data_IF_569827726709
#
_entry.id   IF_569827726709
#
_cell.length_a   1.000
_cell.length_b   1.000
_cell.length_c   1.000
_cell.angle_alpha   90.00
_cell.angle_beta   90.00
_cell.angle_gamma   90.00
#
_symmetry.space_group_name_H-M   'P 1'
#
loop_
_entity.id
_entity.type
_entity.pdbx_description
1 polymer ?
#
# COMPACT_ATOMS: atom_id res chain seq x y z
N UNK A 1 35.04 4.67 -4.44
CA UNK A 1 35.55 3.12 -4.97
C UNK A 1 34.08 2.74 -6.19
N UNK A 2 32.60 2.44 -5.40
CA UNK A 2 31.89 1.39 -7.00
C UNK A 2 31.38 2.55 -7.39
N UNK A 3 31.26 3.82 -7.46
CA UNK A 3 30.99 5.01 -8.87
C UNK A 3 32.14 4.99 -9.99
N UNK A 4 33.72 4.89 -9.23
CA UNK A 4 34.65 4.82 -10.44
C UNK A 4 34.35 3.28 -11.12
N UNK A 5 34.39 2.24 -10.67
CA UNK A 5 33.82 0.72 -10.71
C UNK A 5 32.69 0.51 -12.14
N UNK A 6 31.65 1.41 -11.40
CA UNK A 6 30.80 1.15 -12.82
C UNK A 6 30.86 2.19 -14.10
N UNK A 7 31.64 3.04 -13.84
CA UNK A 7 31.87 3.78 -14.87
C UNK A 7 32.92 3.10 -15.82
N UNK A 8 33.55 2.75 -15.44
CA UNK A 8 34.98 2.12 -15.75
C UNK A 8 34.37 0.99 -16.83
N UNK A 9 33.62 -0.06 -16.15
CA UNK A 9 32.84 -1.00 -16.75
C UNK A 9 31.80 -0.93 -17.41
N UNK A 10 31.56 0.58 -17.57
CA UNK A 10 30.56 1.34 -18.48
C UNK A 10 28.82 0.49 -18.24
N UNK A 11 28.82 0.16 -16.54
CA UNK A 11 27.91 -0.31 -16.06
C UNK A 11 26.25 1.04 -15.94
N UNK A 12 27.58 1.88 -15.17
CA UNK A 12 26.68 3.89 -15.48
C UNK A 12 27.10 4.36 -16.28
N UNK A 13 26.53 4.84 -17.28
CA UNK A 13 27.00 5.81 -18.28
C UNK A 13 27.50 7.12 -18.10
N UNK A 14 27.95 8.11 -18.35
CA UNK A 14 28.73 9.68 -18.19
C UNK A 14 27.46 10.21 -17.71
N UNK A 15 26.06 10.37 -18.14
CA UNK A 15 25.48 10.88 -17.91
C UNK A 15 24.32 10.86 -17.21
N UNK A 16 24.54 9.41 -16.31
CA UNK A 16 23.92 9.37 -15.13
C UNK A 16 24.33 9.60 -14.13
N UNK A 17 23.41 10.23 -12.95
CA UNK A 17 23.88 10.70 -11.78
C UNK A 17 24.88 9.34 -10.99
N UNK A 18 25.33 10.04 -10.65
CA UNK A 18 26.47 9.46 -9.62
C UNK A 18 25.30 8.95 -8.23
N UNK A 19 25.70 7.63 -7.91
CA UNK A 19 25.50 6.57 -6.08
C UNK A 19 25.64 7.69 -5.61
N UNK A 20 24.78 7.83 -4.32
CA UNK A 20 24.89 8.51 -3.65
C UNK A 20 25.32 7.33 -2.30
N UNK A 21 25.97 7.78 -1.36
CA UNK A 21 26.15 7.04 -0.03
C UNK A 21 25.01 6.37 0.31
N UNK A 22 23.98 6.93 0.50
CA UNK A 22 22.89 5.96 0.72
C UNK A 22 22.32 5.26 -0.33
N UNK A 23 22.21 4.96 -1.26
CA UNK A 23 22.37 4.35 -1.93
C UNK A 23 23.08 3.03 -2.48
N UNK A 24 24.47 3.40 -1.80
CA UNK A 24 25.24 2.30 -1.78
C UNK A 24 25.09 1.51 -0.17
N UNK A 25 24.65 1.94 0.55
CA UNK A 25 24.00 1.82 1.62
C UNK A 25 22.68 0.95 1.69
N UNK A 26 22.13 1.01 0.80
CA UNK A 26 21.02 0.03 1.14
C UNK A 26 21.14 -1.13 1.08
N UNK A 27 20.25 -1.82 2.49
CA UNK A 27 20.62 -3.39 2.69
C UNK A 27 22.17 -3.58 2.73
N UNK A 28 23.14 -2.96 3.10
CA UNK A 28 24.71 -3.10 3.91
C UNK A 28 24.46 -2.93 5.03
N UNK A 29 25.13 -4.68 6.11
CA UNK A 29 25.20 -4.53 7.47
C UNK A 29 27.09 -4.93 7.39
N UNK A 30 27.06 -3.75 8.00
CA UNK A 30 29.04 -3.30 8.02
C UNK A 30 29.57 -3.27 9.50
N UNK A 31 30.32 -3.58 10.11
CA UNK A 31 31.29 -3.86 11.59
C UNK A 31 32.95 -3.44 10.86
N UNK A 32 33.16 -2.19 11.19
CA UNK A 32 34.38 -2.03 11.19
C UNK A 32 34.93 -1.97 12.45
N UNK A 33 36.41 -2.76 12.80
CA UNK A 33 36.79 -3.05 14.16
C UNK A 33 38.55 -2.67 13.66
N UNK A 34 38.73 -1.82 14.46
CA UNK A 34 40.20 -1.37 14.44
C UNK A 34 40.61 -1.55 16.05
N UNK A 35 41.86 -1.24 16.27
CA UNK A 35 42.25 -1.56 17.47
C UNK A 35 43.19 -0.06 17.41
N UNK A 36 42.80 0.99 18.23
CA UNK A 36 44.29 2.25 18.11
C UNK A 36 45.17 2.21 19.67
N UNK A 37 46.19 2.41 19.53
CA UNK A 37 47.08 2.78 20.56
C UNK A 37 47.07 3.44 21.67
N UNK A 38 46.46 4.39 21.05
CA UNK A 38 45.61 5.16 22.21
C UNK A 38 44.44 6.00 21.94
N UNK A 39 43.19 5.53 21.93
CA UNK A 39 41.97 5.58 21.63
C UNK A 39 41.21 7.13 22.85
N UNK A 40 40.91 7.85 22.32
CA UNK A 40 40.44 9.09 22.39
C UNK A 40 38.62 9.31 22.28
N UNK A 41 37.91 9.04 23.41
CA UNK A 41 36.48 8.97 22.91
C UNK A 41 36.17 10.26 23.48
N UNK A 42 34.67 10.79 22.99
CA UNK A 42 33.88 11.61 23.37
C UNK A 42 32.75 10.87 24.37
N UNK A 43 32.97 12.20 25.68
CA UNK A 43 32.00 11.78 26.79
C UNK A 43 32.55 10.48 27.33
N UNK A 44 31.89 10.01 28.65
CA UNK A 44 32.27 9.08 29.47
C UNK A 44 31.76 7.42 29.34
N UNK A 45 30.61 7.80 28.43
CA UNK A 45 29.62 6.48 27.59
C UNK A 45 31.19 5.91 26.89
N UNK A 46 31.68 6.59 25.88
CA UNK A 46 32.60 6.27 25.02
C UNK A 46 31.88 5.80 23.59
N UNK A 47 30.76 6.32 23.23
CA UNK A 47 30.22 6.15 21.81
C UNK A 47 30.65 6.39 20.55
N UNK A 48 31.81 7.54 20.78
CA UNK A 48 31.90 8.47 19.87
C UNK A 48 34.02 8.39 19.98
N UNK A 49 34.33 7.85 18.84
CA UNK A 49 36.10 8.24 18.43
C UNK A 49 35.94 9.05 18.35
N UNK A 50 36.96 10.08 18.58
CA UNK A 50 37.30 11.44 18.50
C UNK A 50 38.99 11.29 17.74
N UNK A 51 39.55 10.50 17.50
CA UNK A 51 40.58 10.17 16.94
C UNK A 51 40.23 10.43 15.23
N UNK A 52 40.47 11.29 14.88
CA UNK A 52 40.38 12.02 13.31
C UNK A 52 41.05 11.23 12.15
N UNK A 53 42.46 10.46 12.83
CA UNK A 53 42.97 10.24 11.51
C UNK A 53 42.34 8.76 11.47
N UNK A 54 41.89 8.08 12.30
CA UNK A 54 41.04 6.79 12.07
C UNK A 54 39.93 6.66 11.08
N UNK A 55 39.09 7.43 10.69
CA UNK A 55 38.04 7.89 9.72
C UNK A 55 39.07 7.27 8.65
N UNK A 56 40.30 8.61 8.05
CA UNK A 56 40.72 8.80 6.98
C UNK A 56 42.05 7.48 6.89
N UNK A 57 42.11 6.56 7.82
CA UNK A 57 43.21 5.38 7.44
C UNK A 57 41.96 4.40 7.37
N UNK A 58 40.96 4.29 8.02
CA UNK A 58 40.11 3.39 7.71
C UNK A 58 38.98 3.02 5.88
N UNK A 59 39.36 4.85 5.84
CA UNK A 59 38.55 4.85 4.45
C UNK A 59 39.81 4.66 3.10
N UNK A 60 41.09 4.66 3.80
CA UNK A 60 41.79 4.16 3.08
C UNK A 60 42.25 2.92 3.00
N UNK A 61 42.23 2.08 3.49
CA UNK A 61 42.47 0.48 4.00
C UNK A 61 41.22 -0.19 3.33
N UNK A 62 39.90 0.59 3.32
CA UNK A 62 39.04 -0.23 3.03
C UNK A 62 39.07 -0.29 1.98
N UNK A 63 39.10 1.33 1.30
CA UNK A 63 38.88 1.71 -0.07
C UNK A 63 39.63 0.85 -1.19
N UNK A 64 41.33 0.68 -0.97
CA UNK A 64 41.96 -0.15 -1.69
C UNK A 64 41.64 -1.46 -1.81
N UNK A 65 41.12 -2.14 -0.58
CA UNK A 65 41.07 -3.45 -0.48
C UNK A 65 39.92 -3.67 -1.70
N UNK A 66 38.89 -2.83 -1.23
CA UNK A 66 38.01 -2.98 -1.76
C UNK A 66 37.54 -2.85 -3.59
N UNK A 67 38.48 -1.95 -3.87
CA UNK A 67 38.48 -2.02 -5.47
C UNK A 67 39.00 -3.00 -5.73
N UNK A 68 40.12 -3.72 -5.15
CA UNK A 68 40.88 -5.06 -5.57
C UNK A 68 40.20 -6.18 -5.37
N UNK A 69 38.88 -6.23 -4.77
CA UNK A 69 37.90 -7.57 -4.20
C UNK A 69 37.05 -6.98 -5.75
N UNK A 70 36.74 -6.05 -5.72
CA UNK A 70 35.54 -5.69 -7.06
C UNK A 70 36.52 -6.21 -8.56
N UNK A 71 37.17 -5.78 -8.52
CA UNK A 71 37.82 -6.34 -9.65
C UNK A 71 38.34 -7.84 -10.08
N UNK A 72 38.47 -8.63 -8.70
CA UNK A 72 39.09 -9.78 -8.58
C UNK A 72 37.53 -10.32 -9.07
N UNK A 73 36.27 -10.29 -8.81
CA UNK A 73 35.11 -10.68 -8.11
C UNK A 73 33.88 -9.99 -9.48
N UNK A 74 33.89 -10.38 -10.41
CA UNK A 74 33.42 -9.10 -11.15
C UNK A 74 31.88 -9.80 -11.47
N UNK A 75 31.55 -10.66 -10.91
CA UNK A 75 30.08 -11.26 -10.76
C UNK A 75 29.47 -10.65 -9.52
N UNK A 76 30.07 -10.68 -8.47
CA UNK A 76 29.80 -9.72 -7.09
C UNK A 76 29.68 -8.35 -7.80
N UNK A 77 30.53 -7.63 -8.35
CA UNK A 77 30.47 -6.30 -8.39
C UNK A 77 29.42 -5.80 -9.11
N UNK A 78 29.33 -6.97 -9.96
CA UNK A 78 27.71 -6.34 -10.75
C UNK A 78 26.52 -6.26 -9.83
N UNK A 79 26.45 -7.39 -9.07
CA UNK A 79 25.23 -7.70 -7.85
C UNK A 79 25.34 -6.69 -6.99
N UNK A 80 26.24 -6.28 -6.73
CA UNK A 80 26.09 -5.01 -5.35
C UNK A 80 26.28 -3.58 -6.42
N UNK A 81 26.47 -3.47 -7.91
CA UNK A 81 26.17 -2.48 -8.17
C UNK A 81 24.96 -1.98 -8.73
N UNK A 82 23.86 -3.37 -9.55
CA UNK A 82 22.68 -3.49 -9.89
C UNK A 82 21.71 -3.24 -8.60
N UNK A 83 22.31 -3.49 -7.06
CA UNK A 83 21.56 -3.13 -5.67
C UNK A 83 21.07 -1.37 -5.85
N UNK A 84 22.27 -1.32 -5.50
CA UNK A 84 22.88 0.19 -5.20
C UNK A 84 22.05 1.39 -7.00
N UNK A 85 22.02 0.85 -8.10
CA UNK A 85 21.10 0.96 -8.87
C UNK A 85 19.62 0.98 -8.65
N UNK A 86 19.16 0.18 -8.33
CA UNK A 86 17.95 -0.30 -7.75
C UNK A 86 17.85 0.91 -6.65
N UNK A 87 18.47 1.01 -5.42
CA UNK A 87 17.95 2.03 -4.56
C UNK A 87 18.00 3.37 -4.89
N UNK A 88 19.01 3.83 -6.13
CA UNK A 88 18.90 5.26 -6.82
C UNK A 88 18.04 5.44 -7.90
N UNK A 89 17.56 4.70 -8.34
CA UNK A 89 16.37 4.84 -9.41
C UNK A 89 15.24 4.86 -8.45
N UNK A 90 14.75 4.40 -7.13
CA UNK A 90 13.74 4.59 -5.99
C UNK A 90 13.98 5.83 -5.88
N UNK A 91 15.37 6.49 -5.36
CA UNK A 91 15.32 7.69 -4.48
C UNK A 91 14.87 8.28 -5.69
N UNK A 92 15.33 8.69 -6.63
CA UNK A 92 15.15 9.64 -7.86
C UNK A 92 13.49 9.58 -8.25
N UNK A 93 12.85 8.08 -8.23
CA UNK A 93 10.94 8.34 -8.68
C UNK A 93 10.73 8.82 -7.37
N UNK A 94 11.28 8.64 -6.21
CA UNK A 94 10.45 9.51 -5.00
C UNK A 94 10.77 10.67 -4.96
N UNK A 95 12.06 11.01 -5.57
CA UNK A 95 11.96 12.73 -5.28
C UNK A 95 11.30 13.14 -7.03
N UNK A 96 11.48 12.44 -7.62
CA UNK A 96 10.46 13.02 -8.82
C UNK A 96 8.92 12.77 -8.81
N UNK A 97 8.24 12.28 -7.88
CA UNK A 97 6.95 12.18 -7.70
C UNK A 97 6.43 13.04 -6.53
N UNK A 98 7.31 13.37 -5.21
CA UNK A 98 7.17 14.67 -4.41
C UNK A 98 7.16 15.55 -5.21
N UNK A 99 8.50 15.91 -6.27
CA UNK A 99 8.58 17.10 -7.40
C UNK A 99 6.54 17.40 -7.83
N UNK A 100 6.98 16.29 -8.26
CA UNK A 100 5.00 16.32 -9.13
C UNK A 100 4.14 16.67 -8.17
N UNK A 101 4.30 16.30 -7.29
CA UNK A 101 3.19 16.67 -6.23
C UNK A 101 3.27 18.02 -5.72
N UNK A 102 3.95 18.59 -5.82
CA UNK A 102 4.71 20.15 -5.41
C UNK A 102 4.39 21.00 -6.76
N UNK A 103 5.07 20.78 -7.53
CA UNK A 103 4.75 22.00 -8.72
C UNK A 103 3.98 21.98 -9.82
N UNK A 104 2.59 20.78 -9.44
CA UNK A 104 1.30 21.12 -9.78
C UNK A 104 0.62 21.70 -8.96
N UNK A 105 0.76 22.53 -8.71
CA UNK A 105 -0.24 24.00 -8.03
C UNK A 105 -0.94 23.93 -9.21
N UNK A 106 -2.61 24.28 -8.59
CA UNK A 106 -3.25 25.24 -8.97
C UNK A 106 -4.39 24.43 -10.63
N UNK A 107 -2.86 23.81 -11.63
CA UNK A 107 -4.18 23.36 -12.51
C UNK A 107 -3.93 22.09 -12.85
N UNK A 108 -3.36 21.22 -11.90
CA UNK A 108 -3.79 19.88 -11.69
C UNK A 108 -4.43 19.32 -10.44
N UNK A 109 -4.16 19.99 -9.85
CA UNK A 109 -5.50 19.90 -8.53
C UNK A 109 -7.07 20.31 -9.11
N UNK A 110 -7.14 20.78 -10.31
CA UNK A 110 -8.57 20.35 -10.60
C UNK A 110 -8.59 18.93 -11.54
N UNK A 111 -8.05 18.62 -12.03
CA UNK A 111 -7.80 17.11 -12.78
C UNK A 111 -8.05 15.65 -11.38
N UNK A 112 -7.31 16.00 -10.09
CA UNK A 112 -7.48 15.41 -9.20
C UNK A 112 -8.78 15.57 -8.51
N UNK A 113 -9.11 16.87 -8.56
CA UNK A 113 -10.35 17.27 -8.04
C UNK A 113 -11.62 16.52 -9.13
N UNK A 114 -11.10 16.06 -10.01
CA UNK A 114 -12.61 15.43 -10.96
C UNK A 114 -12.56 13.96 -10.82
N UNK A 115 -11.53 13.39 -9.76
CA UNK A 115 -11.57 12.14 -9.48
C UNK A 115 -12.03 11.61 -8.20
N UNK A 116 -11.48 12.74 -6.90
CA UNK A 116 -12.15 12.36 -5.44
C UNK A 116 -13.37 13.80 -5.37
N UNK A 117 -13.87 13.24 -5.35
CA UNK A 117 -15.34 13.70 -4.50
C UNK A 117 -14.91 13.79 -2.66
N UNK A 118 -14.05 15.34 -2.71
CA UNK A 118 -14.20 15.73 -1.00
C UNK A 118 -15.55 15.53 -0.40
N UNK A 119 -14.95 15.67 1.16
CA UNK A 119 -15.78 15.94 2.35
C UNK A 119 -15.81 17.28 2.48
N UNK A 120 -16.94 17.95 3.24
CA UNK A 120 -16.50 19.44 3.39
C UNK A 120 -16.09 19.83 4.75
N UNK A 121 -16.25 18.23 5.86
CA UNK A 121 -15.29 18.70 6.84
C UNK A 121 -13.54 18.96 6.85
N UNK A 122 -12.94 19.85 7.53
CA UNK A 122 -11.77 19.64 7.64
C UNK A 122 -10.82 19.26 8.49
N UNK A 123 -11.88 18.80 9.38
CA UNK A 123 -11.38 17.83 10.86
C UNK A 123 -10.99 16.11 10.66
N UNK A 124 -9.47 15.68 10.33
CA UNK A 124 -9.35 14.62 9.92
C UNK A 124 -10.16 13.25 10.88
N UNK A 125 -10.51 13.76 12.23
CA UNK A 125 -11.45 13.24 13.07
C UNK A 125 -12.44 12.69 12.58
N UNK A 126 -12.87 13.70 12.32
CA UNK A 126 -14.68 13.08 11.63
C UNK A 126 -15.30 12.67 9.89
N UNK A 127 -13.89 12.47 9.19
CA UNK A 127 -13.85 12.71 8.01
C UNK A 127 -13.42 11.23 7.57
N UNK A 128 -13.73 10.90 6.57
CA UNK A 128 -13.98 9.18 6.47
C UNK A 128 -13.54 9.21 4.55
N UNK A 129 -12.77 8.10 3.88
CA UNK A 129 -12.49 8.13 2.90
C UNK A 129 -12.70 6.78 2.01
N UNK A 130 -14.21 6.76 1.12
CA UNK A 130 -14.61 5.19 0.31
C UNK A 130 -13.48 5.31 -0.83
N UNK A 131 -12.74 4.27 -0.66
CA UNK A 131 -12.20 3.53 -2.10
C UNK A 131 -12.85 2.72 -3.12
N UNK A 132 -13.76 3.28 -4.18
CA UNK A 132 -14.98 2.53 -4.21
C UNK A 132 -14.35 1.94 -5.95
N UNK A 133 -14.72 0.67 -5.81
CA UNK A 133 -14.36 0.36 -7.46
C UNK A 133 -15.19 0.43 -8.35
N UNK A 134 -14.82 1.01 -9.27
CA UNK A 134 -15.61 1.63 -10.90
C UNK A 134 -16.13 2.51 -10.50
N UNK A 135 -16.50 3.49 -11.38
CA UNK A 135 -17.13 4.81 -11.64
C UNK A 135 -18.92 4.54 -11.75
N UNK A 136 -19.30 3.24 -11.83
CA UNK A 136 -21.04 3.22 -11.60
C UNK A 136 -21.26 3.16 -10.06
N UNK A 137 -20.12 2.25 -9.72
CA UNK A 137 -20.56 2.21 -7.97
C UNK A 137 -20.24 3.66 -7.36
N UNK A 138 -18.88 4.17 -8.02
CA UNK A 138 -18.89 5.47 -7.22
C UNK A 138 -19.67 6.50 -7.83
N UNK A 139 -20.41 6.25 -8.92
CA UNK A 139 -21.86 7.52 -8.95
C UNK A 139 -22.61 7.33 -7.81
N UNK A 140 -23.28 6.33 -7.74
CA UNK A 140 -24.10 5.58 -6.64
C UNK A 140 -23.90 6.14 -5.03
N UNK A 141 -22.41 5.60 -4.72
CA UNK A 141 -22.01 6.08 -3.87
C UNK A 141 -21.72 7.69 -3.50
N UNK A 142 -21.38 8.75 -4.34
CA UNK A 142 -21.51 10.04 -4.67
C UNK A 142 -22.60 10.68 -4.34
N UNK A 143 -23.38 9.60 -4.77
CA UNK A 143 -25.13 10.83 -4.64
C UNK A 143 -25.88 10.49 -3.29
N UNK A 144 -25.32 8.76 -2.76
CA UNK A 144 -25.82 8.20 -0.97
C UNK A 144 -25.00 8.73 -0.30
N UNK A 145 -23.90 9.57 -0.15
CA UNK A 145 -22.73 9.97 1.00
C UNK A 145 -23.30 10.64 1.87
N UNK A 146 -22.72 10.84 2.97
CA UNK A 146 -22.90 12.34 3.90
C UNK A 146 -22.03 12.85 3.43
N UNK A 147 -22.62 14.17 2.60
CA UNK A 147 -21.11 15.24 2.29
C UNK A 147 -20.37 15.82 3.12
N UNK A 148 -20.83 15.73 4.44
CA UNK A 148 -20.36 16.21 5.64
C UNK A 148 -18.83 15.84 5.94
N UNK A 149 -18.90 14.49 6.01
CA UNK A 149 -17.84 13.50 6.29
C UNK A 149 -17.18 12.75 5.30
N UNK A 150 -17.80 12.49 4.76
CA UNK A 150 -17.45 11.63 3.46
C UNK A 150 -17.08 11.58 2.17
N UNK A 151 -16.00 11.44 1.80
CA UNK A 151 -14.88 11.88 0.78
C UNK A 151 -15.39 10.31 -0.13
N UNK A 152 -15.36 10.57 -1.43
CA UNK A 152 -15.55 9.01 -2.27
C UNK A 152 -14.18 9.39 -3.49
N UNK A 153 -13.37 8.15 -3.44
CA UNK A 153 -12.14 7.96 -4.50
C UNK A 153 -12.69 6.73 -5.10
N UNK A 154 -13.43 7.31 -6.98
CA UNK A 154 -13.29 5.80 -7.23
C UNK A 154 -12.12 5.67 -7.51
N UNK A 155 -11.69 4.39 -8.24
CA UNK A 155 -10.39 3.39 -8.31
C UNK A 155 -11.51 2.80 -9.99
N UNK A 156 -10.50 2.71 -10.99
CA UNK A 156 -10.68 2.61 -12.28
C UNK A 156 -10.14 1.02 -12.61
N UNK A 157 -10.50 0.32 -12.10
CA UNK A 157 -10.15 -1.33 -12.14
C UNK A 157 -9.63 -1.36 -11.47
N UNK A 158 -8.60 -2.80 -11.83
CA UNK A 158 -7.60 -3.43 -10.69
C UNK A 158 -6.16 -2.27 -10.97
N UNK A 159 -5.76 -1.95 -9.97
CA UNK A 159 -4.67 -1.26 -9.36
C UNK A 159 -3.23 -1.96 -9.62
N UNK A 160 -2.36 -1.24 -9.87
CA UNK A 160 -0.63 -2.20 -10.34
C UNK A 160 -0.51 -2.64 -8.78
N UNK A 161 -0.11 -4.03 -9.17
CA UNK A 161 0.42 -4.73 -8.27
C UNK A 161 1.96 -4.63 -7.69
N UNK A 162 2.02 -3.94 -6.50
CA UNK A 162 3.33 -2.90 -5.67
C UNK A 162 4.24 -4.07 -5.14
N UNK A 163 4.21 -5.36 -5.02
CA UNK A 163 4.88 -6.40 -5.04
C UNK A 163 5.62 -6.71 -6.21
N UNK A 164 5.10 -6.53 -7.20
CA UNK A 164 5.83 -7.01 -8.38
C UNK A 164 6.79 -5.83 -9.29
N UNK A 165 5.34 -5.01 -9.28
CA UNK A 165 6.00 -3.83 -9.51
C UNK A 165 7.33 -2.56 -8.97
N UNK A 166 8.10 -2.50 -9.78
CA UNK A 166 9.12 -1.74 -8.76
C UNK A 166 8.54 -0.54 -8.85
N UNK A 167 9.41 0.31 -7.78
CA UNK A 167 9.18 1.82 -7.03
C UNK A 167 8.68 2.76 -7.81
N UNK A 168 9.45 2.68 -8.42
CA UNK A 168 9.51 3.95 -9.95
C UNK A 168 8.01 3.70 -10.79
N UNK A 169 7.92 2.18 -11.25
CA UNK A 169 6.51 1.98 -11.70
C UNK A 169 4.96 2.28 -11.15
N UNK A 170 5.60 2.05 -9.62
CA UNK A 170 4.44 2.13 -9.02
C UNK A 170 4.11 3.79 -8.49
N UNK A 171 5.40 4.38 -8.62
CA UNK A 171 4.93 6.30 -8.31
C UNK A 171 4.48 6.87 -9.25
N UNK A 172 4.73 6.07 -10.47
CA UNK A 172 4.34 6.82 -11.75
C UNK A 172 2.54 6.39 -12.11
N UNK A 173 2.02 5.20 -11.53
CA UNK A 173 0.94 4.71 -11.73
C UNK A 173 -0.18 6.22 -11.61
N UNK A 174 -1.20 6.38 -12.22
CA UNK A 174 -1.72 7.43 -11.56
C UNK A 174 -3.35 7.17 -10.89
N UNK A 175 -3.44 6.09 -10.59
CA UNK A 175 -4.31 5.74 -9.33
C UNK A 175 -3.54 5.40 -8.31
N UNK A 176 -2.28 5.32 -7.88
CA UNK A 176 -1.49 4.96 -6.67
C UNK A 176 -1.04 6.36 -6.47
N UNK A 177 -0.79 7.50 -7.33
CA UNK A 177 -0.21 8.78 -7.46
C UNK A 177 -1.72 9.58 -6.72
N UNK A 178 -2.74 9.32 -6.90
CA UNK A 178 -4.20 9.55 -6.57
C UNK A 178 -4.27 9.49 -5.14
N UNK A 179 -4.10 8.09 -4.90
CA UNK A 179 -4.39 7.96 -3.20
C UNK A 179 -3.56 7.88 -2.30
N UNK A 180 -2.07 8.59 -3.01
CA UNK A 180 -0.94 9.06 -2.27
C UNK A 180 -1.71 10.71 -1.82
N UNK A 181 -1.85 11.50 -2.61
CA UNK A 181 -2.35 12.64 -2.79
C UNK A 181 -3.73 12.69 -2.04
N UNK A 182 -4.67 11.55 -1.88
CA UNK A 182 -5.77 12.01 -1.11
C UNK A 182 -5.79 11.96 0.01
N UNK A 183 -4.71 10.89 0.63
CA UNK A 183 -4.12 10.68 2.08
C UNK A 183 -3.50 11.60 2.78
N UNK A 184 -2.52 12.69 2.26
CA UNK A 184 -1.70 13.96 2.05
C UNK A 184 -0.83 13.27 3.28
N UNK A 185 -0.59 12.17 3.90
CA UNK A 185 0.82 11.93 4.28
C UNK A 185 2.21 11.85 3.50
N UNK A 186 2.18 11.79 2.42
CA UNK A 186 3.22 10.68 1.56
C UNK A 186 3.50 9.74 1.42
N UNK A 187 4.80 9.47 1.35
CA UNK A 187 5.22 8.18 1.39
C UNK A 187 6.85 7.79 1.93
N UNK A 188 7.38 7.17 2.06
CA UNK A 188 8.97 6.74 2.82
C UNK A 188 9.33 8.00 3.20
N UNK A 189 10.89 8.09 3.22
CA UNK A 189 10.89 8.89 4.15
C UNK A 189 10.27 10.14 4.86
N UNK A 190 9.11 10.69 4.22
CA UNK A 190 8.87 11.71 4.14
C UNK A 190 6.98 11.77 4.71
N UNK A 191 6.61 10.15 4.71
CA UNK A 191 6.07 9.92 5.73
C UNK A 191 5.38 10.12 6.82
N UNK A 192 4.71 10.97 6.96
CA UNK A 192 3.96 11.85 8.42
C UNK A 192 2.18 11.52 8.95
N UNK A 193 2.40 10.44 9.96
CA UNK A 193 0.77 10.33 9.86
C UNK A 193 -0.30 11.44 10.40
N UNK A 194 0.74 12.51 11.15
CA UNK A 194 -0.26 13.30 11.33
C UNK A 194 -0.88 14.52 10.14
N UNK A 195 -0.76 13.98 9.07
CA UNK A 195 -1.20 14.92 7.89
C UNK A 195 -2.00 14.01 7.11
N UNK A 196 -2.62 12.88 7.94
CA UNK A 196 -3.66 12.16 7.43
C UNK A 196 -4.65 12.82 6.90
N UNK A 197 -5.80 13.03 6.14
CA UNK A 197 -6.76 13.30 6.21
C UNK A 197 -8.23 12.96 6.41
N UNK A 198 -7.98 11.36 6.73
CA UNK A 198 -9.19 11.15 7.19
C UNK A 198 -8.93 9.87 8.43
N UNK A 199 -9.72 9.71 8.84
CA UNK A 199 -9.59 9.00 10.48
C UNK A 199 -9.57 8.21 9.60
N UNK A 200 -11.06 7.39 8.88
CA UNK A 200 -11.56 5.87 8.14
C UNK A 200 -10.60 5.81 6.82
N UNK A 201 -10.04 5.03 6.22
CA UNK A 201 -10.20 4.79 5.00
C UNK A 201 -10.56 3.41 4.80
N UNK A 202 -11.69 3.04 3.45
CA UNK A 202 -12.76 2.33 3.79
C UNK A 202 -12.49 1.69 2.28
N UNK A 203 -12.35 0.53 2.00
CA UNK A 203 -12.18 -0.12 0.74
C UNK A 203 -13.65 -0.55 0.64
N UNK A 204 -13.95 -0.06 -0.35
CA UNK A 204 -15.14 -0.47 -0.82
C UNK A 204 -15.74 -1.35 -2.44
N UNK A 205 -15.25 -2.46 -2.14
CA UNK A 205 -15.39 -3.29 -3.64
C UNK A 205 -16.28 -3.95 -3.96
N UNK A 206 -17.01 -4.88 -4.73
CA UNK A 206 -17.79 -6.00 -4.49
C UNK A 206 -17.84 -7.03 -4.59
N UNK A 207 -18.59 -8.14 -4.09
CA UNK A 207 -18.79 -9.20 -3.26
C UNK A 207 -18.09 -10.51 -3.81
N UNK A 208 -17.21 -9.98 -5.45
CA UNK A 208 -17.38 -11.49 -6.44
C UNK A 208 -15.58 -11.41 -6.27
N UNK A 209 -15.27 -11.98 -6.99
CA UNK A 209 -13.55 -13.09 -7.48
C UNK A 209 -12.75 -11.61 -7.61
N UNK A 210 -13.56 -10.26 -8.60
CA UNK A 210 -12.65 -9.00 -8.91
C UNK A 210 -12.66 -8.35 -8.20
N UNK A 211 -13.69 -7.99 -7.17
CA UNK A 211 -13.93 -6.90 -6.07
C UNK A 211 -12.77 -7.47 -5.03
N UNK A 212 -12.64 -8.58 -4.69
CA UNK A 212 -11.73 -9.24 -3.34
C UNK A 212 -10.14 -9.32 -4.05
N UNK A 213 -10.03 -9.19 -5.57
CA UNK A 213 -8.73 -9.36 -6.05
C UNK A 213 -8.62 -7.53 -5.81
N UNK A 214 -9.08 -6.79 -6.36
CA UNK A 214 -8.85 -4.93 -5.90
C UNK A 214 -8.98 -4.94 -4.11
N UNK A 215 -9.61 -5.32 -3.23
CA UNK A 215 -9.05 -5.09 -2.31
C UNK A 215 -7.52 -5.81 -1.92
N UNK A 216 -7.09 -7.43 -2.41
CA UNK A 216 -5.95 -7.97 -1.68
C UNK A 216 -4.94 -6.66 -2.85
N UNK A 217 -5.55 -6.28 -3.64
CA UNK A 217 -3.93 -5.01 -4.24
C UNK A 217 -4.05 -3.95 -3.75
N UNK A 218 -4.82 -3.30 -3.42
CA UNK A 218 -5.18 -2.21 -1.98
C UNK A 218 -4.61 -2.96 -0.55
N UNK A 219 -4.38 -3.24 -0.51
CA UNK A 219 -3.97 -4.03 1.02
C UNK A 219 -2.39 -4.30 0.66
N UNK A 220 -1.78 -4.63 -0.13
CA UNK A 220 -0.74 -4.70 -0.79
C UNK A 220 -0.35 -3.52 -0.83
N UNK A 221 -0.57 -2.88 -1.26
CA UNK A 221 -0.45 -0.97 -1.50
C UNK A 221 0.03 -0.28 0.10
N UNK A 222 -1.23 -0.81 0.63
CA UNK A 222 -1.23 -0.29 1.92
C UNK A 222 -0.15 -0.97 2.79
N UNK A 223 0.33 -1.98 3.25
CA UNK A 223 1.09 -3.03 3.69
C UNK A 223 2.24 -2.40 2.94
N UNK A 224 2.66 -2.17 2.10
CA UNK A 224 4.24 -1.75 1.49
C UNK A 224 4.42 -0.26 1.88
N UNK A 225 3.36 0.87 1.44
CA UNK A 225 3.80 2.16 1.39
C UNK A 225 3.41 2.65 2.74
N UNK A 226 1.94 2.00 2.82
CA UNK A 226 1.26 2.84 4.20
C UNK A 226 1.27 2.10 5.73
N UNK A 227 1.64 1.63 5.28
CA UNK A 227 1.98 0.48 6.49
C UNK A 227 0.97 1.39 8.68
N UNK A 228 2.20 2.59 8.48
CA UNK A 228 1.79 3.26 9.32
C UNK A 228 0.16 3.33 9.73
N UNK A 229 -0.29 3.72 8.82
CA UNK A 229 -1.91 3.57 8.81
C UNK A 229 -2.22 2.58 9.01
N UNK A 230 -1.94 1.35 8.42
CA UNK A 230 -2.62 -0.14 9.11
C UNK A 230 -2.44 -0.21 10.39
N UNK A 231 -1.04 0.06 10.86
CA UNK A 231 -0.94 -0.18 12.54
C UNK A 231 -1.65 0.78 13.69
N UNK A 232 -1.89 2.00 13.31
CA UNK A 232 -3.03 3.23 13.56
C UNK A 232 -4.14 2.29 13.87
N UNK A 233 -4.81 1.58 13.10
CA UNK A 233 -6.10 1.00 12.81
C UNK A 233 -7.08 2.12 11.57
N UNK A 234 -6.77 2.67 10.82
CA UNK A 234 -7.16 3.72 10.06
C UNK A 234 -7.98 3.22 8.71
N UNK A 235 -7.57 1.87 8.41
CA UNK A 235 -7.62 1.20 7.29
C UNK A 235 -9.09 -0.14 7.96
N UNK A 236 -10.18 0.31 6.87
CA UNK A 236 -11.04 -1.11 6.90
C UNK A 236 -11.22 -1.73 5.11
N UNK A 237 -12.47 -2.18 5.46
CA UNK A 237 -13.07 -3.05 4.97
C UNK A 237 -14.69 -3.14 4.70
N UNK A 238 -15.42 -2.75 3.61
CA UNK A 238 -16.84 -2.36 4.04
C UNK A 238 -17.18 -3.67 3.46
N UNK A 239 -18.34 -3.86 4.86
CA UNK A 239 -19.47 -4.71 4.22
C UNK A 239 -20.52 -5.08 3.84
N UNK A 240 -20.87 -4.60 2.18
CA UNK A 240 -22.56 -4.82 1.84
C UNK A 240 -22.71 -6.11 1.94
N UNK A 241 -23.95 -5.81 1.88
CA UNK A 241 -25.34 -6.81 2.20
C UNK A 241 -24.95 -7.85 0.56
N UNK A 242 -24.85 -9.42 0.60
CA UNK A 242 -24.67 -10.42 -0.11
C UNK A 242 -26.25 -10.25 -0.65
N UNK A 243 -27.47 -10.38 0.30
CA UNK A 243 -28.32 -11.19 0.04
C UNK A 243 -29.39 -9.54 0.96
N UNK A 244 -30.64 -9.15 -0.23
CA UNK A 244 -31.75 -8.28 0.16
C UNK A 244 -32.78 -9.92 -0.28
N UNK A 245 -33.72 -9.22 1.23
CA UNK A 245 -34.83 -10.88 1.52
C UNK A 245 -35.75 -9.61 1.80
N UNK A 246 -37.08 -9.83 0.71
CA UNK A 246 -38.18 -9.58 1.07
C UNK A 246 -39.54 -10.11 1.30
N UNK A 247 -39.84 -9.81 2.02
CA UNK A 247 -41.51 -10.50 2.54
C UNK A 247 -42.72 -9.26 3.18
N UNK A 248 -43.22 -9.44 2.77
CA UNK A 248 -44.57 -8.91 2.96
C UNK A 248 -43.66 -7.12 2.13
N UNK A 249 -44.09 -6.19 3.57
CA UNK A 249 -43.39 -4.97 3.54
C UNK A 249 -41.90 -4.63 4.05
N UNK A 250 -41.98 -5.86 4.70
CA UNK A 250 -40.28 -5.73 5.09
C UNK A 250 -39.38 -6.41 4.06
N UNK A 251 -38.08 -5.12 4.44
CA UNK A 251 -36.61 -5.33 3.38
C UNK A 251 -35.83 -5.78 4.60
N UNK A 252 -35.10 -6.98 4.86
CA UNK A 252 -34.02 -7.16 4.84
C UNK A 252 -32.61 -7.55 4.67
N UNK A 253 -31.79 -6.57 5.03
CA UNK A 253 -30.47 -6.74 4.24
C UNK A 253 -29.59 -7.77 5.31
N UNK A 254 -28.96 -8.89 4.46
CA UNK A 254 -27.87 -9.77 5.03
C UNK A 254 -26.25 -10.33 3.92
N UNK A 255 -25.71 -9.92 5.01
CA UNK A 255 -23.96 -10.06 4.42
C UNK A 255 -23.32 -11.18 3.96
N UNK A 256 -23.81 -12.51 4.46
CA UNK A 256 -23.12 -13.69 3.73
C UNK A 256 -24.79 -14.71 4.05
N UNK A 257 -23.77 -16.00 3.50
CA UNK A 257 -25.56 -16.98 3.70
C UNK A 257 -25.80 -17.68 5.00
N UNK A 258 -24.96 -17.44 5.87
CA UNK A 258 -25.09 -18.06 6.96
C UNK A 258 -26.21 -17.35 8.08
N UNK A 259 -26.59 -15.53 7.59
CA UNK A 259 -26.81 -14.55 8.08
C UNK A 259 -28.84 -14.64 7.38
N UNK A 260 -28.01 -15.08 6.19
CA UNK A 260 -29.60 -15.43 5.42
C UNK A 260 -30.34 -16.98 5.80
N UNK A 261 -29.69 -17.79 6.10
CA UNK A 261 -30.57 -19.06 6.28
C UNK A 261 -30.59 -18.56 7.95
N UNK A 262 -30.38 -18.34 8.56
CA UNK A 262 -30.54 -17.90 10.41
C UNK A 262 -31.57 -16.68 10.42
N UNK A 263 -31.60 -15.94 8.94
CA UNK A 263 -33.29 -15.06 9.43
C UNK A 263 -34.34 -15.63 8.60
N UNK A 264 -34.10 -16.38 7.48
CA UNK A 264 -34.97 -17.61 7.10
C UNK A 264 -35.80 -18.26 8.14
N UNK A 265 -34.91 -19.19 8.98
CA UNK A 265 -35.38 -19.82 9.95
C UNK A 265 -36.07 -19.23 10.94
N UNK A 266 -36.03 -17.81 11.26
CA UNK A 266 -36.72 -16.89 12.04
C UNK A 266 -37.82 -16.67 11.64
N UNK A 267 -38.38 -16.96 10.38
CA UNK A 267 -39.60 -16.51 9.69
C UNK A 267 -40.63 -17.42 9.85
N UNK A 268 -41.72 -17.19 10.15
CA UNK A 268 -43.26 -18.35 10.16
C UNK A 268 -43.22 -18.55 8.61
N UNK A 269 -43.12 -20.63 8.84
CA UNK A 269 -43.36 -21.21 7.52
C UNK A 269 -43.99 -21.16 6.58
N UNK A 270 -45.50 -19.89 6.37
CA UNK A 270 -46.21 -19.69 5.52
C UNK A 270 -46.05 -18.11 4.90
N UNK A 271 -44.87 -17.66 5.46
CA UNK A 271 -44.27 -16.32 4.76
C UNK A 271 -43.83 -16.30 3.54
N UNK A 272 -44.52 -15.77 2.12
CA UNK A 272 -43.71 -16.13 1.15
C UNK A 272 -42.52 -14.96 1.36
N UNK A 273 -41.76 -15.27 0.86
CA UNK A 273 -40.47 -14.65 0.96
C UNK A 273 -39.36 -14.21 -0.74
N UNK A 274 -38.92 -13.57 -1.06
CA UNK A 274 -38.22 -13.32 -2.27
C UNK A 274 -36.83 -12.67 -1.78
N UNK A 275 -35.74 -13.22 -2.34
CA UNK A 275 -34.66 -13.77 -2.11
C UNK A 275 -33.62 -12.99 -3.27
N UNK A 276 -32.98 -11.69 -3.55
CA UNK A 276 -32.60 -11.16 -4.17
C UNK A 276 -30.75 -11.28 -4.33
N UNK A 277 -30.20 -11.79 -4.70
CA UNK A 277 -28.37 -11.67 -4.64
C UNK A 277 -27.87 -10.38 -5.28
N UNK A 278 -26.89 -9.40 -4.40
CA UNK A 278 -26.86 -8.58 -5.01
C UNK A 278 -25.14 -8.82 -5.30
N UNK A 279 -25.19 -8.63 -6.58
CA UNK A 279 -23.84 -8.64 -7.79
C UNK A 279 -22.56 -7.56 -7.55
N UNK A 280 -23.16 -6.80 -7.71
CA UNK A 280 -22.23 -5.28 -7.47
C UNK A 280 -22.44 -4.13 -6.78
N UNK A 281 -21.78 -3.15 -6.69
CA UNK A 281 -22.19 -2.30 -5.56
C UNK A 281 -22.60 -0.78 -6.74
N UNK A 282 -22.43 -1.40 -7.88
CA UNK A 282 -23.13 -0.53 -9.19
C UNK A 282 -24.23 -0.75 -9.03
N UNK A 283 -24.87 -1.82 -9.31
CA UNK A 283 -26.33 -1.90 -9.20
C UNK A 283 -27.47 -1.75 -7.98
N UNK A 284 -26.81 -1.18 -7.00
CA UNK A 284 -27.27 -0.61 -6.16
C UNK A 284 -27.89 0.89 -5.80
N UNK A 285 -29.26 1.27 -5.90
CA UNK A 285 -29.40 2.67 -5.81
C UNK A 285 -28.69 3.11 -4.50
N UNK A 286 -28.36 4.87 -5.07
CA UNK A 286 -27.67 5.46 -3.88
C UNK A 286 -28.25 5.93 -2.51
N UNK A 287 -29.34 5.29 -2.02
CA UNK A 287 -30.05 5.28 -0.85
C UNK A 287 -30.18 3.96 -0.05
N UNK A 288 -30.28 2.87 -1.11
CA UNK A 288 -29.91 1.68 -1.00
C UNK A 288 -28.11 1.24 -0.11
N UNK A 289 -27.33 1.59 -0.93
CA UNK A 289 -26.35 1.80 -0.66
C UNK A 289 -25.56 2.71 0.45
N UNK A 290 -26.30 4.05 0.89
CA UNK A 290 -26.37 4.55 1.77
C UNK A 290 -26.74 3.80 3.27
N UNK A 291 -27.45 3.60 3.15
CA UNK A 291 -28.26 2.62 4.34
C UNK A 291 -27.79 1.07 4.89
N UNK A 292 -26.90 0.73 3.62
CA UNK A 292 -26.84 -0.48 3.92
C UNK A 292 -25.10 -0.37 4.24
N UNK A 293 -24.23 0.17 3.75
CA UNK A 293 -22.69 0.03 3.68
C UNK A 293 -22.17 1.33 3.84
N UNK A 294 -22.85 2.63 4.13
CA UNK A 294 -21.97 3.70 4.17
C UNK A 294 -22.74 4.46 5.38
N UNK A 295 -23.63 4.12 5.58
CA UNK A 295 -24.23 5.00 6.91
C UNK A 295 -23.57 4.55 8.33
N UNK A 296 -22.90 5.49 9.19
CA UNK A 296 -22.32 5.52 10.02
C UNK A 296 -23.58 4.44 11.46
N UNK A 297 -24.66 4.49 11.33
CA UNK A 297 -25.62 4.04 12.07
C UNK A 297 -25.96 2.45 11.71
N UNK A 298 -25.30 2.25 10.34
CA UNK A 298 -26.49 0.86 9.69
C UNK A 298 -25.42 0.43 9.25
N UNK A 299 -24.03 0.40 8.73
CA UNK A 299 -23.30 -0.17 8.04
C UNK A 299 -22.18 -1.05 8.79
N UNK A 300 -21.56 -2.54 8.05
CA UNK A 300 -20.66 -3.39 9.05
C UNK A 300 -19.30 -2.85 7.96
N UNK A 301 -18.40 -2.31 9.47
CA UNK A 301 -17.19 -2.58 8.48
C UNK A 301 -16.07 -3.41 9.27
N UNK A 302 -14.81 -4.43 8.55
CA UNK A 302 -14.25 -5.20 9.00
C UNK A 302 -12.42 -4.24 9.11
N UNK A 303 -12.40 -4.08 10.24
CA UNK A 303 -11.56 -3.59 10.59
C UNK A 303 -9.81 -4.02 10.09
N UNK A 304 -8.76 -3.74 9.34
CA UNK A 304 -7.75 -4.17 8.47
C UNK A 304 -6.62 -4.57 9.98
N UNK A 305 -6.20 -5.41 10.79
CA UNK A 305 -5.27 -5.28 11.35
C UNK A 305 -3.81 -6.53 11.09
N UNK A 306 -2.67 -6.22 11.37
CA UNK A 306 -1.56 -6.56 11.47
C UNK A 306 -1.11 -7.20 12.54
N UNK A 307 -1.71 -8.74 13.31
CA UNK A 307 -1.40 -8.95 14.24
C UNK A 307 0.28 -9.59 14.25
N UNK A 308 0.66 -10.41 12.86
CA UNK A 308 2.21 -10.82 13.04
C UNK A 308 2.61 -10.49 11.45
N UNK A 309 3.75 -9.84 12.29
CA UNK A 309 4.81 -8.43 10.38
C UNK A 309 5.18 -9.90 9.34
N UNK A 310 5.98 -10.58 10.48
CA UNK A 310 6.73 -11.54 9.75
C UNK A 310 5.68 -12.29 9.23
N UNK A 311 4.89 -12.99 9.36
CA UNK A 311 3.59 -13.78 8.64
C UNK A 311 2.98 -13.10 7.52
N UNK A 312 2.62 -11.45 7.72
CA UNK A 312 1.65 -10.96 6.82
C UNK A 312 3.05 -10.80 5.78
N UNK A 313 4.15 -10.59 5.79
CA UNK A 313 5.20 -10.25 4.72
C UNK A 313 5.54 -11.36 4.03
N UNK A 314 5.83 -12.30 4.64
CA UNK A 314 5.52 -13.87 4.21
C UNK A 314 4.70 -14.22 2.97
N UNK A 315 2.91 -13.78 4.11
CA UNK A 315 1.78 -13.83 2.88
C UNK A 315 2.22 -13.25 1.72
N UNK A 316 2.33 -11.92 1.61
CA UNK A 316 2.15 -11.05 0.51
C UNK A 316 3.46 -11.41 -0.54
N UNK A 317 4.53 -11.60 -0.07
CA UNK A 317 5.39 -11.90 -0.94
C UNK A 317 5.25 -13.61 -1.42
N UNK A 318 4.48 -14.65 -0.73
CA UNK A 318 4.33 -15.79 -1.31
C UNK A 318 2.89 -15.53 -2.18
N UNK A 319 1.68 -14.49 -2.01
CA UNK A 319 0.81 -14.34 -2.90
C UNK A 319 0.60 -14.11 -3.76
N UNK A 320 1.41 -12.44 -3.79
CA UNK A 320 1.75 -11.24 -4.40
C UNK A 320 2.52 -11.08 -5.13
N UNK A 321 3.76 -12.11 -4.98
CA UNK A 321 5.19 -11.38 -5.49
C UNK A 321 5.40 -12.46 -6.89
N UNK A 322 6.65 -11.94 -7.66
CA UNK A 322 6.67 -12.70 -8.58
C UNK A 322 6.59 -14.42 -9.16
N UNK A 323 7.58 -14.94 -7.82
CA UNK A 323 7.59 -16.28 -8.06
C UNK A 323 6.21 -16.92 -8.33
N UNK A 324 5.80 -17.83 -8.62
CA UNK A 324 4.70 -18.40 -9.17
C UNK A 324 4.58 -19.88 -8.39
N UNK A 325 5.62 -20.67 -8.44
CA UNK A 325 5.89 -21.92 -7.55
C UNK A 325 5.22 -21.38 -6.10
N UNK A 326 5.60 -21.22 -5.18
CA UNK A 326 5.07 -20.77 -4.18
C UNK A 326 3.40 -20.66 -4.14
N UNK A 327 3.10 -19.59 -4.80
CA UNK A 327 1.92 -19.47 -4.96
C UNK A 327 0.77 -20.64 -4.95
N UNK A 328 1.06 -21.41 -6.39
CA UNK A 328 0.92 -22.59 -7.00
C UNK A 328 0.65 -23.66 -5.94
N UNK A 329 1.91 -23.80 -5.26
CA UNK A 329 1.95 -24.81 -3.64
C UNK A 329 1.01 -24.36 -2.89
N UNK A 330 0.78 -23.14 -2.46
CA UNK A 330 -0.53 -23.26 -1.81
C UNK A 330 -1.95 -22.55 -2.46
N UNK A 331 -2.07 -22.77 -3.16
CA UNK A 331 -3.47 -23.39 -3.74
C UNK A 331 -3.82 -24.25 -3.98
N UNK A 332 -2.64 -25.34 -4.19
CA UNK A 332 -2.85 -26.89 -3.92
C UNK A 332 -3.40 -27.36 -2.77
N UNK A 333 -2.38 -27.17 -2.02
CA UNK A 333 -2.15 -27.22 -0.36
C UNK A 333 -3.56 -27.35 0.23
N UNK A 334 -4.38 -25.47 -0.12
CA UNK A 334 -5.57 -25.24 0.07
C UNK A 334 -7.07 -25.17 -0.40
N UNK A 335 -7.01 -26.30 -1.51
CA UNK A 335 -7.86 -26.57 -2.55
C UNK A 335 -9.09 -26.87 -2.01
N UNK A 336 -8.82 -27.49 -0.82
CA UNK A 336 -9.86 -28.36 -0.06
C UNK A 336 -10.79 -27.20 0.89
N UNK A 337 -10.27 -26.33 1.01
CA UNK A 337 -10.58 -24.91 2.51
C UNK A 337 -11.46 -24.13 1.12
N UNK A 338 -11.28 -24.47 -0.08
CA UNK A 338 -11.79 -23.01 -0.86
C UNK A 338 -13.56 -23.06 -0.95
N UNK A 339 -14.24 -22.00 -0.96
CA UNK A 339 -15.33 -22.22 -1.13
C UNK A 339 -15.42 -21.44 -2.70
N UNK A 340 -15.88 -22.59 -3.36
CA UNK A 340 -15.76 -22.40 -5.08
C UNK A 340 -17.83 -21.97 -5.47
N UNK A 341 -17.81 -20.71 -5.43
CA UNK A 341 -18.97 -20.15 -5.81
C UNK A 341 -19.07 -20.59 -7.83
N UNK A 342 -19.41 -21.92 -7.69
CA UNK A 342 -20.04 -22.75 -9.18
C UNK A 342 -21.26 -22.85 -9.45
#
# INVERSE_FOLDING_TARGET
VINKYARNNKILKDKDEALTGDDVREGLTMIISCKHPDPQFEGQTKTKLGNSEVKRIASDVFGNGFERYLMENPSIAKIIIEKALSASRARIAAKKARETVRRKGDLEITAFYGKLTDCKSKDPSESEIFLVEGDSAGGSAKSGRDYMTQAILPLRGKILNVEKARLDRALSNEEIKTIITAFGTGIGDEFDLSKLRYDKIIIMTDADVDGSHIRVLLLTLFYRFFRPIVEAGHVYAAMPPLFKITHGKTIKYVVDEKEKDEYLASLPANVKVEIARNKGLGEMDPDELRDTTMSKATRTLKQITVDDLQAADAAFEKLMGEAVEPRREFIEQKAGLANLDL
#
